data_IF_516922931044
#
_entry.id   IF_516922931044
#
_cell.length_a   1.000
_cell.length_b   1.000
_cell.length_c   1.000
_cell.angle_alpha   90.00
_cell.angle_beta   90.00
_cell.angle_gamma   90.00
#
_symmetry.space_group_name_H-M   'P 1'
#
loop_
_entity.id
_entity.type
_entity.pdbx_description
1 polymer ?
#
# COMPACT_ATOMS: atom_id res chain seq x y z
N UNK A 1 -12.57 16.25 -2.60
CA UNK A 1 -12.11 15.59 -2.68
C UNK A 1 -12.36 14.06 -3.50
N UNK A 2 -11.63 14.50 -4.46
CA UNK A 2 -11.71 13.53 -5.40
C UNK A 2 -10.73 11.91 -5.39
N UNK A 3 -11.53 11.26 -5.52
CA UNK A 3 -11.17 9.56 -4.70
C UNK A 3 -10.14 9.50 -6.36
N UNK A 4 -8.76 9.31 -5.42
CA UNK A 4 -7.05 8.91 -6.10
C UNK A 4 -7.17 7.62 -5.78
N UNK A 5 -7.51 6.73 -4.93
CA UNK A 5 -8.30 5.33 -4.65
C UNK A 5 -9.15 4.98 -4.74
N UNK A 6 -9.33 4.20 -5.95
CA UNK A 6 -11.19 3.51 -5.85
C UNK A 6 -11.07 2.72 -4.92
N UNK A 7 -12.43 2.62 -4.43
CA UNK A 7 -12.67 1.52 -3.34
C UNK A 7 -12.06 -0.14 -3.03
N UNK A 8 -11.53 -0.28 -4.51
CA UNK A 8 -11.23 -1.46 -4.85
C UNK A 8 -9.60 -2.02 -4.32
N UNK A 9 -9.21 -0.56 -4.11
CA UNK A 9 -7.46 0.02 -3.94
C UNK A 9 -7.28 0.00 -2.59
N UNK A 10 -8.48 -0.24 -1.74
CA UNK A 10 -8.14 -0.19 -0.08
C UNK A 10 -9.16 -1.43 0.63
N UNK A 11 -8.60 -1.67 1.68
CA UNK A 11 -9.17 -2.47 2.73
C UNK A 11 -8.90 -1.80 3.88
N UNK A 12 -10.02 -1.49 4.69
CA UNK A 12 -9.94 -1.10 6.42
C UNK A 12 -9.63 -2.69 6.66
N UNK A 13 -8.22 -2.78 7.60
CA UNK A 13 -7.96 -4.07 8.17
C UNK A 13 -8.97 -4.30 10.00
N UNK A 14 -8.89 -3.33 10.22
CA UNK A 14 -9.29 -2.73 11.55
C UNK A 14 -9.41 -1.55 12.05
N UNK A 15 -9.74 -1.19 13.54
CA UNK A 15 -10.22 -0.04 13.43
C UNK A 15 -9.20 1.01 13.67
N UNK A 16 -7.86 0.87 13.51
CA UNK A 16 -6.31 1.28 13.15
C UNK A 16 -6.15 1.91 11.79
N UNK A 17 -6.39 0.51 11.31
CA UNK A 17 -5.41 0.11 10.24
C UNK A 17 -6.27 0.29 8.61
N UNK A 18 -5.68 1.14 7.59
CA UNK A 18 -6.14 0.70 6.29
C UNK A 18 -5.16 0.22 5.51
N UNK A 19 -5.40 -0.87 4.42
CA UNK A 19 -4.53 -1.67 3.43
C UNK A 19 -4.98 -0.25 2.19
N UNK A 20 -3.52 -0.04 1.60
CA UNK A 20 -3.67 0.57 0.32
C UNK A 20 -2.90 -0.34 -0.83
N UNK A 21 -3.69 -0.91 -2.46
CA UNK A 21 -3.05 -1.61 -2.99
C UNK A 21 -2.63 -0.97 -3.69
N UNK A 22 -1.52 -1.47 -4.31
CA UNK A 22 -0.77 -0.77 -5.71
C UNK A 22 -0.20 -1.73 -6.55
N UNK A 23 -0.17 -1.33 -7.56
CA UNK A 23 0.80 -2.06 -8.60
C UNK A 23 2.22 -1.22 -8.92
N UNK A 24 3.04 -2.00 -8.76
CA UNK A 24 4.58 -1.02 -8.72
C UNK A 24 5.52 -2.02 -9.21
N UNK A 25 6.10 -1.21 -10.57
CA UNK A 25 7.01 -1.98 -11.29
C UNK A 25 7.98 -2.79 -10.59
N UNK A 26 8.55 -4.17 -10.38
CA UNK A 26 9.67 -4.75 -9.66
C UNK A 26 10.58 -4.16 -9.31
N UNK A 27 11.59 -3.68 -10.11
CA UNK A 27 12.20 -3.16 -9.55
C UNK A 27 12.17 -1.61 -8.80
N UNK A 28 11.22 -1.04 -8.64
CA UNK A 28 10.82 -0.24 -7.98
C UNK A 28 10.23 -0.28 -6.70
N UNK A 29 9.84 -1.34 -6.45
CA UNK A 29 8.94 -1.85 -4.84
C UNK A 29 10.30 -1.56 -3.52
N UNK A 30 11.49 -1.35 -3.94
CA UNK A 30 12.31 -1.41 -3.18
C UNK A 30 12.67 -0.04 -2.60
N UNK A 31 12.40 1.12 -3.66
CA UNK A 31 12.00 2.31 -3.61
C UNK A 31 11.04 3.11 -3.25
N UNK A 32 10.16 2.40 -3.25
CA UNK A 32 8.85 2.41 -2.38
C UNK A 32 9.05 1.95 -1.26
N UNK A 33 9.29 0.74 -1.03
CA UNK A 33 10.21 0.26 0.75
C UNK A 33 11.09 1.13 1.31
N UNK A 34 11.61 1.86 0.72
CA UNK A 34 12.69 2.52 1.32
C UNK A 34 11.97 3.96 1.91
N UNK A 35 11.51 4.29 0.79
CA UNK A 35 10.47 5.63 1.43
C UNK A 35 9.81 5.54 2.43
N UNK A 36 8.71 4.60 2.36
CA UNK A 36 7.48 4.74 3.41
C UNK A 36 8.30 3.83 4.89
N UNK A 37 9.30 3.14 5.05
CA UNK A 37 9.89 2.70 5.83
C UNK A 37 11.07 3.26 6.74
N UNK A 38 11.48 4.29 5.79
CA UNK A 38 12.49 5.49 6.71
C UNK A 38 11.98 6.59 6.91
N UNK A 39 10.75 6.94 6.43
CA UNK A 39 10.17 7.55 6.97
C UNK A 39 9.41 7.59 8.03
N UNK A 40 9.84 7.65 9.19
CA UNK A 40 9.11 7.21 10.40
C UNK A 40 7.59 7.40 10.83
N UNK A 41 7.02 6.67 10.56
CA UNK A 41 5.41 6.31 10.74
C UNK A 41 4.32 6.73 9.28
N UNK A 42 4.91 6.48 8.27
CA UNK A 42 4.03 6.72 7.15
C UNK A 42 3.43 5.51 6.47
N UNK A 43 4.53 4.46 6.88
CA UNK A 43 3.80 3.15 6.58
C UNK A 43 4.60 1.69 6.60
N UNK A 44 4.22 0.65 6.29
CA UNK A 44 4.43 -0.67 6.28
C UNK A 44 4.22 -1.10 4.58
N UNK A 45 5.24 -1.67 3.99
CA UNK A 45 5.17 -1.90 3.02
C UNK A 45 5.81 -3.28 2.85
N UNK A 46 4.51 -4.22 2.01
CA UNK A 46 4.31 -5.74 1.75
C UNK A 46 4.45 -6.32 0.45
N UNK A 47 5.15 -6.98 -0.23
CA UNK A 47 4.69 -7.43 -1.05
C UNK A 47 3.95 -8.54 -1.29
N UNK A 48 2.87 -8.70 -2.16
CA UNK A 48 1.76 -9.06 -2.12
C UNK A 48 1.81 -10.52 -3.14
N UNK A 49 2.36 -9.89 -4.75
CA UNK A 49 2.69 -10.46 -5.50
C UNK A 49 3.48 -10.19 -6.36
N UNK A 50 4.82 -11.31 -6.32
CA UNK A 50 6.07 -9.98 -6.95
C UNK A 50 5.71 -10.28 -8.74
N UNK A 51 5.31 -11.36 -9.18
CA UNK A 51 5.14 -11.57 -10.59
C UNK A 51 4.09 -10.85 -11.05
N UNK A 52 2.64 -10.09 -10.26
CA UNK A 52 2.10 -9.57 -10.46
C UNK A 52 2.14 -8.10 -10.53
N UNK A 53 3.34 -7.79 -9.39
CA UNK A 53 3.89 -6.44 -9.16
C UNK A 53 3.11 -5.96 -8.11
N UNK A 54 2.60 -6.43 -7.07
CA UNK A 54 1.58 -6.35 -6.83
C UNK A 54 1.93 -5.80 -4.94
N UNK A 55 1.70 -4.73 -4.52
CA UNK A 55 2.27 -4.36 -3.19
C UNK A 55 0.48 -4.06 -2.44
N UNK A 56 0.88 -4.26 -1.06
CA UNK A 56 0.15 -3.21 0.04
C UNK A 56 1.02 -2.11 1.06
N UNK A 57 0.39 -1.25 0.80
CA UNK A 57 0.87 0.12 1.97
C UNK A 57 -0.06 -0.35 3.46
N UNK A 58 0.70 -0.62 4.43
CA UNK A 58 -0.42 -0.96 5.48
C UNK A 58 -0.02 0.28 6.45
N UNK A 59 -0.86 1.57 6.52
CA UNK A 59 -0.77 2.44 7.06
C UNK A 59 -2.19 2.57 8.02
N UNK A 60 -1.84 4.16 9.49
CA UNK A 60 -2.46 4.20 10.17
C UNK A 60 -3.48 5.19 9.39
N UNK A 61 -4.93 4.78 10.13
CA UNK A 61 -6.39 5.73 9.54
C UNK A 61 -5.73 7.47 9.84
N UNK A 62 -4.73 7.72 10.83
CA UNK A 62 -4.78 8.94 10.79
C UNK A 62 -3.63 9.13 10.29
N UNK A 63 -2.53 8.57 9.22
CA UNK A 63 -1.78 8.76 8.51
C UNK A 63 -2.08 8.62 7.28
N UNK A 64 -3.02 8.45 7.19
CA UNK A 64 -3.36 7.94 5.32
C UNK A 64 -3.63 9.07 4.74
N UNK A 65 -4.00 10.07 4.91
CA UNK A 65 -4.08 11.26 3.90
C UNK A 65 -2.45 11.67 3.41
N UNK A 66 -1.48 11.45 4.97
CA UNK A 66 -0.26 12.26 4.17
C UNK A 66 0.44 10.54 3.82
N UNK A 67 -0.17 9.90 3.74
CA UNK A 67 0.54 8.67 3.24
C UNK A 67 0.00 8.62 2.01
N UNK A 68 -1.30 9.27 1.12
CA UNK A 68 -1.12 9.15 0.10
C UNK A 68 -0.78 10.32 -0.75
N UNK A 69 -0.66 11.63 0.21
CA UNK A 69 0.44 12.39 -0.60
C UNK A 69 1.37 12.21 -0.57
N UNK A 70 2.26 11.72 0.03
CA UNK A 70 3.60 11.01 -0.12
C UNK A 70 3.79 10.41 -1.19
N UNK A 71 2.57 9.66 -1.21
CA UNK A 71 2.50 8.26 -2.39
C UNK A 71 2.59 9.22 -3.62
N UNK A 72 1.90 10.36 -3.60
CA UNK A 72 1.06 11.12 -5.43
C UNK A 72 2.88 11.78 -5.19
N UNK A 73 3.02 12.24 -4.69
CA UNK A 73 4.73 13.04 -4.65
C UNK A 73 5.92 12.19 -5.35
N UNK A 74 5.66 10.79 -4.64
CA UNK A 74 6.67 9.84 -5.72
C UNK A 74 6.28 9.17 -6.99
N UNK A 75 5.44 9.51 -7.61
CA UNK A 75 4.49 8.58 -8.77
C UNK A 75 5.33 8.79 -9.72
N UNK A 76 6.05 10.18 -10.51
CA UNK A 76 7.17 9.99 -11.42
C UNK A 76 7.97 9.14 -11.18
N UNK A 77 8.43 9.00 -10.52
CA UNK A 77 9.72 8.06 -10.18
C UNK A 77 9.96 6.28 -9.68
N UNK A 78 8.21 6.08 -8.96
CA UNK A 78 7.76 5.11 -8.31
C UNK A 78 6.85 4.49 -9.82
N UNK A 79 6.17 4.96 -10.81
CA UNK A 79 5.18 4.81 -11.51
C UNK A 79 4.59 3.52 -11.19
N UNK A 80 3.69 4.00 -9.71
CA UNK A 80 2.98 3.17 -9.04
C UNK A 80 1.64 3.26 -9.84
N UNK A 81 0.53 2.44 -9.59
CA UNK A 81 -1.09 3.04 -9.93
C UNK A 81 -1.55 1.77 -9.15
N UNK A 82 -3.25 2.44 -8.67
CA UNK A 82 -3.97 1.72 -7.95
C UNK A 82 -4.19 0.24 -7.90
N UNK A 83 -3.90 -0.84 -7.37
CA UNK A 83 -3.88 -2.43 -7.53
C UNK A 83 -5.29 -2.70 -6.75
N UNK A 84 -6.03 -3.67 -7.41
CA UNK A 84 -6.88 -4.49 -7.26
C UNK A 84 -6.82 -5.13 -5.66
N UNK A 85 -7.35 -5.25 -4.56
CA UNK A 85 -7.23 -6.14 -3.11
C UNK A 85 -7.70 -7.64 -4.20
N UNK A 86 -6.81 -8.43 -3.00
CA UNK A 86 -6.91 -9.79 -3.69
C UNK A 86 -8.28 -10.19 -3.02
N UNK A 87 -8.66 -11.25 -3.64
CA UNK A 87 -9.91 -11.50 -3.20
C UNK A 87 -9.97 -12.94 -1.85
N UNK A 88 -8.56 -13.26 -1.53
CA UNK A 88 -7.88 -13.79 -0.49
C UNK A 88 -7.79 -13.07 0.58
N UNK A 89 -7.96 -11.78 0.48
CA UNK A 89 -7.08 -10.95 1.63
C UNK A 89 -8.36 -9.73 2.16
N UNK A 90 -9.27 -10.19 2.92
CA UNK A 90 -9.98 -9.72 3.82
C UNK A 90 -9.36 -8.81 5.31
N UNK A 91 -10.62 -8.01 5.99
CA UNK A 91 -9.86 -7.72 7.01
C UNK A 91 -10.01 -8.88 8.48
N UNK A 92 -10.37 -10.16 8.39
CA UNK A 92 -10.28 -11.16 9.14
C UNK A 92 -9.07 -12.57 9.18
N UNK A 93 -8.22 -11.97 7.64
CA UNK A 93 -7.41 -12.72 7.59
C UNK A 93 -6.37 -11.90 6.92
N UNK A 94 -6.08 -10.31 7.01
CA UNK A 94 -4.95 -9.85 6.70
C UNK A 94 -3.73 -9.96 7.53
N UNK A 95 -3.49 -10.80 8.32
CA UNK A 95 -2.10 -11.39 8.58
C UNK A 95 -1.34 -11.27 8.40
N UNK A 96 -1.65 -12.27 6.77
CA UNK A 96 -1.45 -12.95 5.79
C UNK A 96 -0.40 -12.13 5.23
N UNK A 97 -0.36 -10.78 5.04
CA UNK A 97 -0.17 -9.71 4.52
C UNK A 97 0.81 -9.28 5.40
N UNK A 98 1.30 -9.20 6.55
CA UNK A 98 2.25 -9.11 7.76
C UNK A 98 3.32 -9.65 7.71
N UNK A 99 3.39 -11.38 7.32
CA UNK A 99 3.82 -12.76 7.15
C UNK A 99 4.79 -12.33 6.06
N UNK A 100 4.16 -11.59 4.96
CA UNK A 100 5.41 -11.80 3.53
C UNK A 100 6.23 -11.12 3.24
N UNK A 101 7.32 -11.58 2.90
CA UNK A 101 8.81 -10.72 2.79
C UNK A 101 9.15 -10.99 1.65
#
# INVERSE_FOLDING_TARGET
>A
MSGLFPKSSQLDLDDHTTALFLEVPGPKVVVLQGFFELYEGLGLVRTIDIKKSQVAILVTKDLLQESIDALESIKEEVCWKPGVCPPDITADNYFAILHRS
#
